data_IF_604435531999
#
_entry.id   IF_604435531999
#
_cell.length_a   1.000
_cell.length_b   1.000
_cell.length_c   1.000
_cell.angle_alpha   90.00
_cell.angle_beta   90.00
_cell.angle_gamma   90.00
#
_symmetry.space_group_name_H-M   'P 1'
#
loop_
_entity.id
_entity.type
_entity.pdbx_description
1 polymer ?
#
# COMPACT_ATOMS: atom_id res chain seq x y z
N UNK A 1 25.33 4.57 11.38
CA UNK A 1 24.27 2.97 12.19
C UNK A 1 23.06 3.88 12.67
N UNK A 2 21.92 3.19 11.79
CA UNK A 2 20.29 3.37 12.21
C UNK A 2 19.82 3.09 13.50
N UNK A 3 19.75 3.60 14.30
CA UNK A 3 19.12 3.33 15.51
C UNK A 3 17.74 2.31 15.04
N UNK A 4 17.98 1.16 15.70
CA UNK A 4 17.19 0.16 15.59
C UNK A 4 15.74 0.33 15.92
N UNK A 5 14.34 0.87 15.51
CA UNK A 5 13.13 1.60 15.41
C UNK A 5 12.52 0.33 16.42
N UNK A 6 12.22 0.74 17.67
CA UNK A 6 11.99 -0.23 18.40
C UNK A 6 10.40 -0.23 18.45
N UNK A 7 9.81 -1.28 17.13
CA UNK A 7 8.30 -1.43 17.16
C UNK A 7 7.82 -2.47 18.42
N UNK A 8 6.22 -1.96 18.60
CA UNK A 8 5.78 -2.81 19.81
C UNK A 8 5.37 -4.55 18.50
N UNK A 9 5.57 -5.00 19.89
CA UNK A 9 5.20 -6.65 19.45
C UNK A 9 4.06 -6.82 18.16
N UNK A 10 4.52 -8.00 17.57
CA UNK A 10 3.57 -8.01 16.13
C UNK A 10 2.18 -8.34 16.77
N UNK A 11 2.17 -9.32 17.66
CA UNK A 11 1.20 -10.23 18.17
C UNK A 11 0.19 -9.11 19.02
N UNK A 12 0.75 -7.98 19.27
CA UNK A 12 -0.42 -6.88 19.86
C UNK A 12 -0.80 -6.25 18.67
N UNK A 13 0.39 -5.62 17.51
CA UNK A 13 -0.39 -4.99 16.35
C UNK A 13 -0.92 -6.28 15.56
N UNK A 14 -1.09 -7.52 15.64
CA UNK A 14 -2.03 -7.85 14.64
C UNK A 14 -3.20 -7.63 15.73
N UNK A 15 -3.46 -8.12 16.65
CA UNK A 15 -4.97 -7.96 17.07
C UNK A 15 -5.66 -6.85 17.31
N UNK A 16 -4.30 -5.68 17.18
CA UNK A 16 -5.22 -4.21 17.21
C UNK A 16 -5.53 -4.23 15.61
N UNK A 17 -4.52 -4.05 14.77
CA UNK A 17 -5.82 -3.97 13.59
C UNK A 17 -6.32 -4.64 13.00
N UNK A 18 -6.70 -5.72 13.12
CA UNK A 18 -7.79 -7.00 13.32
C UNK A 18 -9.05 -5.59 14.02
N UNK A 19 -9.27 -4.93 15.08
CA UNK A 19 -10.27 -4.36 15.51
C UNK A 19 -10.27 -2.97 15.13
N UNK A 20 -9.42 -2.65 14.42
CA UNK A 20 -9.01 -1.52 13.39
C UNK A 20 -9.88 -1.60 12.04
N UNK A 21 -9.33 -2.56 11.11
CA UNK A 21 -9.87 -2.83 10.09
C UNK A 21 -11.72 -3.36 10.57
N UNK A 22 -12.03 -4.26 11.06
CA UNK A 22 -13.31 -4.37 11.58
C UNK A 22 -14.12 -2.66 11.75
N UNK A 23 -13.97 -2.15 12.41
CA UNK A 23 -14.00 -0.92 13.06
C UNK A 23 -14.49 0.05 11.36
N UNK A 24 -13.52 -0.09 10.67
CA UNK A 24 -13.36 0.92 9.51
C UNK A 24 -14.31 0.00 8.56
N UNK A 25 -14.66 -1.16 8.16
CA UNK A 25 -15.41 -2.05 7.68
C UNK A 25 -17.13 -1.55 7.89
N UNK A 26 -16.97 -1.25 9.40
CA UNK A 26 -18.75 -0.89 9.72
C UNK A 26 -18.73 0.28 9.59
N UNK A 27 -18.06 1.50 9.90
CA UNK A 27 -18.80 2.69 9.27
C UNK A 27 -19.42 2.76 8.20
N UNK A 28 -20.41 3.48 8.09
CA UNK A 28 -21.40 4.01 7.34
C UNK A 28 -20.62 4.22 6.24
N UNK A 29 -19.56 5.26 6.01
CA UNK A 29 -19.04 5.87 4.63
C UNK A 29 -18.03 5.11 4.47
N UNK A 30 -18.23 3.55 4.97
CA UNK A 30 -17.30 2.96 4.45
C UNK A 30 -17.10 2.31 2.76
N UNK A 31 -18.53 2.27 2.73
CA UNK A 31 -19.30 2.01 0.92
C UNK A 31 -18.46 2.88 0.25
N UNK A 32 -18.54 3.86 0.67
CA UNK A 32 -18.45 5.57 -0.51
C UNK A 32 -16.81 5.89 -0.77
N UNK A 33 -16.30 5.43 0.74
CA UNK A 33 -14.51 5.05 0.25
C UNK A 33 -14.36 3.88 -0.20
N UNK A 34 -15.22 2.79 -0.02
CA UNK A 34 -14.36 1.85 -1.26
C UNK A 34 -14.71 2.26 -2.38
N UNK A 35 -15.85 2.67 -3.03
CA UNK A 35 -16.43 3.09 -4.48
C UNK A 35 -15.26 4.25 -4.91
N UNK A 36 -14.84 5.23 -3.98
CA UNK A 36 -13.98 5.71 -4.45
C UNK A 36 -12.68 5.35 -4.45
N UNK A 37 -12.19 4.93 -3.38
CA UNK A 37 -10.91 4.56 -3.92
C UNK A 37 -10.55 3.23 -4.92
N UNK A 38 -11.64 2.50 -5.94
CA UNK A 38 -11.67 2.10 -6.79
C UNK A 38 -11.90 2.74 -7.47
N UNK A 39 -11.94 3.69 -7.95
CA UNK A 39 -12.45 4.73 -9.19
C UNK A 39 -11.03 4.75 -10.12
N UNK A 40 -10.38 3.89 -10.76
CA UNK A 40 -9.20 4.13 -11.09
C UNK A 40 -9.00 4.07 -12.93
N UNK A 41 -10.62 4.23 -13.56
CA UNK A 41 -10.86 3.89 -14.92
C UNK A 41 -10.27 4.84 -15.42
N UNK A 42 -10.05 6.34 -15.39
CA UNK A 42 -9.41 6.90 -16.28
C UNK A 42 -8.00 8.12 -15.89
N UNK A 43 -7.75 8.03 -14.01
CA UNK A 43 -7.22 8.95 -13.91
C UNK A 43 -5.87 8.59 -13.20
N UNK A 44 -5.46 7.57 -12.83
CA UNK A 44 -3.76 6.98 -12.20
C UNK A 44 -3.77 6.11 -12.17
N UNK A 45 -2.06 5.48 -12.65
CA UNK A 45 -1.70 4.50 -12.82
C UNK A 45 -0.19 4.38 -12.89
N UNK A 46 0.56 4.38 -11.70
CA UNK A 46 2.21 4.41 -11.11
C UNK A 46 2.86 3.49 -12.51
N UNK A 47 3.64 3.56 -13.22
CA UNK A 47 4.54 2.37 -13.75
C UNK A 47 5.21 1.73 -12.96
N UNK A 48 5.61 1.99 -11.70
CA UNK A 48 6.44 1.33 -10.85
C UNK A 48 5.02 0.55 -9.57
N UNK A 49 3.80 0.83 -9.62
CA UNK A 49 3.10 0.20 -8.46
C UNK A 49 2.37 -0.76 -9.45
N UNK A 50 1.22 -1.10 -9.30
CA UNK A 50 0.40 -1.82 -9.67
C UNK A 50 1.02 -2.70 -11.17
N UNK A 51 1.63 -2.96 -12.02
CA UNK A 51 2.00 -2.94 -13.12
C UNK A 51 3.41 -4.12 -12.85
N UNK A 52 4.12 -4.16 -11.41
CA UNK A 52 5.11 -5.17 -11.09
C UNK A 52 4.10 -6.91 -10.63
N UNK A 53 2.35 -6.45 -10.78
CA UNK A 53 1.67 -7.50 -10.70
C UNK A 53 1.39 -8.27 -12.26
N UNK A 54 2.29 -9.65 -12.34
CA UNK A 54 2.10 -10.58 -13.40
C UNK A 54 0.47 -10.24 -14.25
N UNK A 55 0.60 -10.24 -15.23
CA UNK A 55 -1.18 -10.12 -16.05
C UNK A 55 -1.64 -8.85 -15.35
N UNK A 56 -1.36 -8.27 -15.02
CA UNK A 56 -2.02 -7.07 -13.79
C UNK A 56 -3.38 -6.47 -14.53
N UNK A 57 -4.36 -6.70 -14.36
CA UNK A 57 -6.07 -6.31 -14.59
C UNK A 57 -6.82 -5.65 -13.40
N UNK A 58 -6.82 -4.21 -13.58
CA UNK A 58 -7.57 -3.16 -13.28
C UNK A 58 -9.09 -3.94 -12.69
N UNK A 59 -9.64 -4.24 -13.48
CA UNK A 59 -11.04 -4.94 -13.05
C UNK A 59 -10.83 -5.94 -12.26
N UNK A 60 -9.90 -6.80 -12.62
CA UNK A 60 -9.98 -8.12 -11.52
C UNK A 60 -9.37 -7.91 -10.63
N UNK A 61 -7.98 -7.21 -10.26
CA UNK A 61 -7.36 -7.31 -9.11
C UNK A 61 -7.54 -5.58 -8.29
N UNK A 62 -7.92 -5.37 -8.52
CA UNK A 62 -8.24 -4.08 -7.57
C UNK A 62 -9.23 -4.15 -6.54
N UNK A 63 -10.25 -5.23 -6.54
CA UNK A 63 -11.06 -5.25 -5.35
C UNK A 63 -10.25 -6.04 -4.29
N UNK A 64 -9.33 -7.53 -4.45
CA UNK A 64 -8.35 -8.10 -3.77
C UNK A 64 -7.40 -6.76 -3.11
N UNK A 65 -6.83 -5.93 -4.05
CA UNK A 65 -5.68 -4.96 -3.81
C UNK A 65 -6.30 -4.38 -2.56
N UNK A 66 -7.49 -3.61 -2.63
CA UNK A 66 -8.02 -3.11 -1.37
C UNK A 66 -8.16 -3.31 -0.23
N UNK A 67 -8.49 -4.89 -0.24
CA UNK A 67 -8.75 -5.42 0.90
C UNK A 67 -6.89 -5.57 1.41
N UNK A 68 -5.98 -5.58 0.43
CA UNK A 68 -4.43 -5.72 1.38
C UNK A 68 -4.24 -4.14 1.51
N UNK A 69 -4.72 -3.40 1.10
CA UNK A 69 -4.21 -2.19 1.26
C UNK A 69 -4.75 -1.44 2.78
N UNK A 70 -6.11 -1.79 2.72
CA UNK A 70 -6.60 -1.67 4.10
C UNK A 70 -6.06 -2.50 5.68
N UNK A 71 -5.62 -3.58 5.07
CA UNK A 71 -4.86 -4.56 6.06
C UNK A 71 -4.03 -3.63 5.97
N UNK A 72 -2.69 -3.47 5.67
CA UNK A 72 -1.78 -2.39 6.05
C UNK A 72 -2.02 -1.30 6.75
N UNK A 73 -3.13 -0.55 5.91
CA UNK A 73 -3.43 1.14 6.69
C UNK A 73 -3.75 0.48 8.18
N UNK A 74 -4.33 -0.19 8.45
CA UNK A 74 -4.73 -0.88 9.95
C UNK A 74 -3.61 -1.20 10.29
N UNK A 75 -2.55 -2.34 9.55
CA UNK A 75 -1.57 -2.51 10.58
C UNK A 75 -0.31 -0.82 10.96
N UNK A 76 -0.16 0.22 10.36
CA UNK A 76 0.24 1.27 10.52
C UNK A 76 -0.24 1.79 11.86
N UNK A 77 -1.89 2.24 10.99
CA UNK A 77 -2.55 2.85 12.71
C UNK A 77 -2.22 2.27 13.75
N UNK A 78 -2.14 0.62 13.78
CA UNK A 78 -1.90 -0.05 15.08
C UNK A 78 -0.38 0.46 15.70
N UNK A 79 0.36 0.14 14.85
CA UNK A 79 1.72 0.50 14.83
C UNK A 79 1.81 1.68 15.79
N UNK A 80 1.37 2.82 15.16
CA UNK A 80 1.46 4.38 15.32
C UNK A 80 0.71 4.36 16.98
N UNK A 81 -0.23 3.88 17.43
CA UNK A 81 -0.89 4.08 18.53
C UNK A 81 -0.43 3.51 19.61
N UNK A 82 0.31 1.55 19.17
CA UNK A 82 1.23 1.43 20.35
C UNK A 82 2.29 1.57 20.59
N UNK A 83 2.73 2.34 19.25
CA UNK A 83 4.06 2.72 19.23
C UNK A 83 3.98 4.46 20.14
N UNK A 84 3.07 4.92 20.90
CA UNK A 84 3.38 5.94 21.52
C UNK A 84 3.04 7.32 20.24
N UNK A 85 2.04 7.02 19.62
CA UNK A 85 2.39 8.09 18.16
C UNK A 85 3.70 8.57 17.94
N UNK A 86 4.93 7.51 17.87
CA UNK A 86 5.65 7.92 16.84
C UNK A 86 5.45 7.74 15.42
N UNK A 87 5.51 8.68 14.47
CA UNK A 87 5.32 8.61 13.31
C UNK A 87 6.90 7.86 12.70
N UNK A 88 8.21 7.70 12.95
CA UNK A 88 8.69 7.31 12.97
C UNK A 88 8.69 5.89 12.47
N UNK A 89 7.98 5.50 13.43
CA UNK A 89 7.99 3.67 13.76
C UNK A 89 7.03 3.25 12.71
N UNK A 90 5.76 3.93 11.94
CA UNK A 90 4.87 3.77 11.04
C UNK A 90 5.02 3.28 10.24
N UNK A 91 5.84 3.66 9.20
CA UNK A 91 6.76 3.38 8.11
C UNK A 91 7.35 1.47 8.38
N UNK A 92 6.72 0.75 8.24
CA UNK A 92 6.63 -0.46 8.33
C UNK A 92 6.89 -1.34 7.06
N UNK A 93 7.78 -2.00 6.27
CA UNK A 93 8.02 -2.56 4.86
C UNK A 93 6.60 -2.57 4.49
N UNK A 94 6.27 -2.33 3.34
CA UNK A 94 4.73 -2.90 2.55
C UNK A 94 5.56 -3.10 0.94
N UNK A 95 4.73 -4.31 0.79
CA UNK A 95 4.62 -4.66 -0.75
C UNK A 95 4.43 -3.63 -2.05
N UNK A 96 5.15 -3.27 -2.83
CA UNK A 96 5.05 -2.48 -3.94
C UNK A 96 3.74 -2.12 -3.93
N UNK A 97 2.68 -2.95 -5.14
CA UNK A 97 1.10 -2.98 -5.08
C UNK A 97 0.37 -2.83 -3.97
N UNK A 98 0.64 -3.25 -2.66
CA UNK A 98 0.01 -2.91 -1.65
C UNK A 98 -0.10 -1.23 -1.24
N UNK A 99 1.13 -0.92 -1.54
CA UNK A 99 1.43 0.77 -1.22
C UNK A 99 0.68 1.49 -1.98
N UNK A 100 0.58 1.25 -3.86
CA UNK A 100 0.23 1.88 -4.82
C UNK A 100 -1.19 2.01 -4.19
N UNK A 101 -2.04 0.44 -3.70
CA UNK A 101 -3.51 1.07 -3.26
C UNK A 101 -3.80 1.55 -1.99
N UNK A 102 -2.90 1.90 -1.07
CA UNK A 102 -2.86 2.94 0.23
C UNK A 102 -2.83 3.94 0.12
N UNK A 103 -1.89 4.34 -1.49
CA UNK A 103 -2.47 6.05 -1.86
C UNK A 103 -3.31 5.88 -2.54
N UNK A 104 -4.23 5.20 -3.15
CA UNK A 104 -5.75 5.14 -3.21
C UNK A 104 -6.80 5.40 -2.32
N UNK A 105 -6.48 5.11 -1.65
CA UNK A 105 -7.30 4.93 -0.27
C UNK A 105 -6.84 6.61 0.77
N UNK A 106 -5.84 7.12 0.44
CA UNK A 106 -5.09 8.40 1.32
C UNK A 106 -5.63 9.25 0.42
N UNK A 107 -5.54 9.32 -0.92
CA UNK A 107 -6.20 10.16 -1.52
C UNK A 107 -7.76 10.13 -1.67
N UNK A 108 -8.37 9.66 -0.74
CA UNK A 108 -9.71 9.94 -0.64
C UNK A 108 -9.82 11.10 1.10
N UNK A 109 -9.21 12.03 1.56
CA UNK A 109 -9.04 12.36 2.75
C UNK A 109 -10.25 12.89 3.07
N UNK A 110 -10.88 13.44 2.47
CA UNK A 110 -12.48 13.36 3.45
C UNK A 110 -13.11 12.68 4.02
N UNK A 111 -13.04 11.27 3.29
CA UNK A 111 -13.64 10.04 3.55
C UNK A 111 -12.99 9.60 4.76
N UNK A 112 -11.57 9.41 4.39
CA UNK A 112 -11.02 8.61 5.17
C UNK A 112 -10.75 9.58 6.69
N UNK A 113 -10.30 10.96 6.57
CA UNK A 113 -10.11 11.45 8.02
C UNK A 113 -11.52 11.27 8.61
N UNK A 114 -12.82 11.38 8.38
CA UNK A 114 -14.01 10.97 9.01
C UNK A 114 -14.39 9.63 9.75
N UNK A 115 -14.09 8.81 8.89
CA UNK A 115 -13.68 7.39 9.18
C UNK A 115 -12.46 7.16 10.05
N UNK A 116 -11.18 7.69 10.34
CA UNK A 116 -10.73 7.84 10.90
C UNK A 116 -11.01 8.14 12.41
N UNK A 117 -11.88 9.61 12.32
CA UNK A 117 -12.10 10.16 13.12
C UNK A 117 -13.17 9.17 14.37
N UNK A 118 -14.20 8.98 13.79
CA UNK A 118 -15.56 7.98 14.39
C UNK A 118 -15.02 6.55 14.94
N UNK A 119 -13.71 6.20 14.14
CA UNK A 119 -13.28 4.88 14.65
C UNK A 119 -11.94 5.11 15.75
N UNK A 120 -11.79 6.40 15.85
CA UNK A 120 -10.49 6.94 16.92
C UNK A 120 -8.98 6.72 16.51
N UNK A 121 -8.74 7.18 15.34
CA UNK A 121 -7.70 6.23 14.92
C UNK A 121 -6.72 7.23 14.31
N UNK A 122 -5.30 7.04 14.27
CA UNK A 122 -4.95 7.90 12.93
C UNK A 122 -4.42 7.31 11.74
N UNK A 123 -4.46 7.75 11.27
CA UNK A 123 -3.75 7.15 9.43
C UNK A 123 -2.45 7.81 9.14
N UNK A 124 -1.25 7.17 9.76
CA UNK A 124 -0.33 7.70 9.29
C UNK A 124 0.71 7.42 8.19
N UNK A 125 1.35 8.12 6.98
CA UNK A 125 1.82 7.87 5.85
C UNK A 125 2.57 8.59 5.23
N UNK A 126 3.53 8.63 5.44
CA UNK A 126 4.86 9.66 4.87
C UNK A 126 5.63 9.03 3.36
N UNK A 127 5.50 9.66 2.34
CA UNK A 127 5.91 8.83 0.85
C UNK A 127 7.93 9.42 1.38
N UNK A 128 7.93 10.26 1.82
CA UNK A 128 9.88 10.39 1.75
C UNK A 128 10.39 8.97 2.68
N UNK A 129 9.71 8.49 3.64
CA UNK A 129 10.15 7.67 4.60
C UNK A 129 8.95 6.55 4.20
N UNK A 130 8.44 5.93 3.10
CA UNK A 130 8.23 5.06 2.68
C UNK A 130 9.05 3.93 2.71
N UNK A 131 8.88 2.35 2.87
CA UNK A 131 10.02 1.39 3.07
C UNK A 131 9.32 0.38 1.81
N UNK A 132 9.71 -0.06 0.56
CA UNK A 132 9.46 -0.45 -0.50
C UNK A 132 9.98 -2.20 -0.59
N UNK A 133 11.26 -2.27 0.75
CA UNK A 133 12.08 -3.17 1.01
C UNK A 133 10.95 -4.61 1.63
N UNK A 134 9.99 -4.89 1.83
CA UNK A 134 8.99 -6.08 2.21
C UNK A 134 9.76 -7.11 1.73
N UNK A 135 10.03 -7.87 2.79
CA UNK A 135 10.57 -9.27 2.73
C UNK A 135 9.80 -10.02 3.41
N UNK A 136 9.24 -11.51 3.15
CA UNK A 136 8.61 -12.74 3.73
C UNK A 136 9.46 -12.76 4.98
N UNK A 137 8.74 -12.69 6.02
CA UNK A 137 9.30 -13.18 7.24
C UNK A 137 10.09 -12.01 8.04
N UNK A 138 9.94 -10.09 7.53
CA UNK A 138 10.29 -9.45 8.22
C UNK A 138 8.83 -9.01 9.30
N UNK A 139 9.75 -7.44 10.08
CA UNK A 139 7.98 -7.16 10.96
C UNK A 139 6.98 -7.61 10.43
N UNK A 140 6.58 -6.51 9.22
CA UNK A 140 5.10 -6.17 8.68
C UNK A 140 4.64 -7.94 8.45
N UNK A 141 5.34 -8.48 7.29
CA UNK A 141 4.85 -10.06 7.38
C UNK A 141 4.18 -10.92 9.04
N UNK A 142 5.48 -10.70 9.71
CA UNK A 142 5.09 -11.03 10.74
C UNK A 142 3.60 -10.87 11.75
N UNK A 143 3.63 -9.41 11.48
CA UNK A 143 2.28 -8.86 12.07
C UNK A 143 0.98 -9.35 11.21
N UNK A 144 1.03 -9.57 9.89
CA UNK A 144 0.26 -9.57 8.90
C UNK A 144 -0.54 -10.77 8.98
N UNK A 145 0.54 -11.79 9.13
CA UNK A 145 0.10 -13.22 9.56
C UNK A 145 -0.64 -13.80 10.56
N UNK A 146 -0.18 -13.10 11.66
CA UNK A 146 -0.64 -13.09 13.30
C UNK A 146 -2.20 -12.81 13.18
N UNK A 147 -2.17 -11.87 12.05
CA UNK A 147 -3.56 -10.99 12.19
C UNK A 147 -4.69 -11.92 10.97
N UNK A 148 -4.07 -11.74 9.67
CA UNK A 148 -5.21 -13.21 8.60
C UNK A 148 -4.59 -14.42 7.86
N UNK A 149 -3.22 -14.70 7.90
CA UNK A 149 -2.92 -15.58 7.95
C UNK A 149 -2.28 -15.35 6.78
N UNK A 150 -1.63 -16.45 5.78
CA UNK A 150 -0.34 -15.66 4.95
C UNK A 150 -1.09 -15.06 3.86
N UNK A 151 0.18 -14.19 3.09
CA UNK A 151 -0.66 -12.63 2.40
C UNK A 151 -0.91 -13.29 1.08
N UNK A 152 -1.38 -12.62 0.14
CA UNK A 152 -1.79 -13.26 -1.12
C UNK A 152 -0.40 -13.13 -1.70
N UNK A 153 0.26 -14.28 -2.72
CA UNK A 153 1.82 -13.89 -3.20
C UNK A 153 1.92 -12.91 -4.24
N UNK A 154 0.27 -13.12 -4.69
CA UNK A 154 0.47 -12.48 -6.12
C UNK A 154 0.74 -10.37 -6.14
N UNK A 155 -0.04 -10.45 -4.52
CA UNK A 155 -0.02 -8.56 -4.44
C UNK A 155 1.37 -8.45 -3.42
N UNK A 156 1.95 -9.56 -2.84
CA UNK A 156 2.62 -9.09 -1.35
C UNK A 156 4.32 -9.66 -2.17
N UNK A 157 4.81 -9.35 -3.12
CA UNK A 157 6.08 -9.42 -3.45
C UNK A 157 7.16 -8.85 -3.19
N UNK A 158 8.18 -10.06 -2.73
CA UNK A 158 9.01 -9.53 -1.91
C UNK A 158 9.88 -8.37 -2.71
N UNK A 159 11.02 -7.76 -2.07
CA UNK A 159 11.42 -6.49 -2.58
C UNK A 159 12.39 -6.96 -3.81
N UNK A 160 13.00 -7.75 -3.84
CA UNK A 160 13.80 -8.15 -4.99
C UNK A 160 13.53 -8.98 -5.60
N UNK A 161 12.76 -9.66 -6.18
CA UNK A 161 10.96 -10.00 -7.32
C UNK A 161 10.22 -8.68 -7.84
N UNK A 162 10.02 -7.66 -6.75
CA UNK A 162 9.30 -6.65 -7.39
C UNK A 162 10.53 -5.85 -7.76
N UNK A 163 11.84 -5.37 -7.53
CA UNK A 163 12.69 -4.73 -8.56
C UNK A 163 13.28 -5.51 -9.46
N UNK A 164 13.29 -6.72 -9.58
CA UNK A 164 13.54 -8.01 -11.03
C UNK A 164 12.56 -7.20 -11.99
N UNK A 165 11.29 -7.23 -11.56
CA UNK A 165 10.06 -7.29 -12.33
C UNK A 165 10.04 -5.87 -12.75
N UNK A 166 10.35 -4.77 -12.28
CA UNK A 166 10.92 -3.34 -12.48
C UNK A 166 11.71 -3.06 -13.62
N UNK A 167 12.45 -3.98 -13.74
CA UNK A 167 13.70 -4.06 -15.00
C UNK A 167 13.41 -4.36 -16.06
N UNK A 168 12.70 -5.13 -15.95
CA UNK A 168 12.04 -5.86 -17.09
C UNK A 168 10.90 -5.28 -17.89
N UNK A 169 9.93 -4.28 -16.81
CA UNK A 169 9.08 -2.94 -17.35
C UNK A 169 9.94 -1.87 -17.59
N UNK A 170 10.70 -1.40 -16.81
CA UNK A 170 11.45 -0.44 -17.63
C UNK A 170 11.98 -0.57 -19.30
N UNK A 171 12.44 -1.77 -19.22
CA UNK A 171 12.85 -2.00 -20.47
C UNK A 171 11.90 -2.27 -21.91
N UNK A 172 10.64 -2.32 -21.27
CA UNK A 172 9.35 -2.49 -21.98
C UNK A 172 9.18 -1.38 -22.47
N UNK A 173 9.27 -0.49 -21.55
CA UNK A 173 8.65 1.00 -21.37
C UNK A 173 9.31 1.55 -22.14
N UNK A 174 10.69 1.35 -22.02
CA UNK A 174 11.91 2.59 -23.26
C UNK A 174 11.89 2.28 -24.41
N UNK A 175 11.62 1.28 -25.09
CA UNK A 175 11.38 0.50 -25.98
C UNK A 175 9.79 1.40 -26.79
N UNK A 176 8.87 1.80 -25.92
CA UNK A 176 7.38 2.80 -26.14
C UNK A 176 7.99 3.69 -26.31
N UNK A 177 8.86 4.04 -26.24
CA UNK A 177 9.14 6.15 -25.61
C UNK A 177 9.34 6.42 -24.77
N UNK A 178 8.61 5.68 -23.30
CA UNK A 178 8.53 5.80 -21.78
C UNK A 178 9.68 5.74 -21.12
N UNK A 179 10.45 6.48 -20.33
CA UNK A 179 11.44 6.32 -19.69
C UNK A 179 11.28 6.51 -18.25
N UNK A 180 12.76 6.34 -17.33
CA UNK A 180 12.58 6.31 -15.74
C UNK A 180 11.44 5.92 -15.49
N UNK A 181 10.68 4.98 -15.80
CA UNK A 181 9.61 4.53 -15.68
C UNK A 181 8.06 5.04 -15.54
N UNK A 182 8.21 5.82 -16.61
CA UNK A 182 7.15 6.80 -17.35
C UNK A 182 7.54 8.49 -16.35
N UNK A 183 8.32 8.47 -16.32
CA UNK A 183 8.98 10.12 -15.60
C UNK A 183 9.12 10.97 -16.61
N UNK A 184 9.05 10.23 -17.29
CA UNK A 184 9.75 11.45 -19.08
C UNK A 184 9.18 10.42 -20.15
N UNK A 185 8.80 10.73 -21.70
CA UNK A 185 9.11 10.14 -22.22
C UNK A 185 9.64 10.93 -23.99
N UNK A 186 9.62 10.44 -24.90
CA UNK A 186 10.13 10.59 -26.43
C UNK A 186 9.38 11.20 -27.27
N UNK A 187 7.80 10.74 -27.01
CA UNK A 187 6.67 10.75 -27.73
C UNK A 187 6.30 12.66 -28.34
N UNK A 188 6.53 12.68 -29.29
CA UNK A 188 6.47 13.93 -29.99
C UNK A 188 5.09 13.83 -30.64
N UNK A 189 4.12 14.23 -30.07
CA UNK A 189 2.84 14.45 -30.90
C UNK A 189 2.24 15.70 -31.77
N UNK A 190 3.28 16.16 -32.37
CA UNK A 190 2.90 16.74 -33.67
C UNK A 190 3.56 15.69 -34.71
N UNK A 191 4.37 14.70 -34.39
CA UNK A 191 5.12 13.50 -35.18
C UNK A 191 3.96 12.42 -35.44
N UNK A 192 3.02 12.40 -34.78
CA UNK A 192 2.07 11.39 -34.52
C UNK A 192 1.08 11.06 -34.94
#
# INVERSE_FOLDING_TARGET
>A
MSATVSRPAPEQVAKRAREIMSAIQLDPEFAEFTAAALKYDEAWTCFTGFPVISEWNLDTDKRPLLTEGLRTLALKAAVYELGGQDEDMTEIPVAVPVDEMMHAMIAQPQLLARIADRVGISVIHQTDKEHHDYAPGDYTHTAYVLAWGEPNPRYWLDHKEAARRLIILDEKYAAAGFHRSGKEHTIDFAAA
#
